data_IF_194790536837
#
_entry.id   IF_194790536837
#
_cell.length_a   1.000
_cell.length_b   1.000
_cell.length_c   1.000
_cell.angle_alpha   90.00
_cell.angle_beta   90.00
_cell.angle_gamma   90.00
#
_symmetry.space_group_name_H-M   'P 1'
#
loop_
_entity.id
_entity.type
_entity.pdbx_description
1 polymer ?
#
# COMPACT_ATOMS: atom_id res chain seq x y z
N UNK A 1 35.15 -87.21 14.29
CA UNK A 1 36.93 -86.82 14.44
C UNK A 1 36.89 -85.94 14.00
N UNK A 2 37.52 -84.75 14.34
CA UNK A 2 38.37 -83.48 14.10
C UNK A 2 37.51 -82.19 13.45
N UNK A 3 37.67 -81.14 14.01
CA UNK A 3 38.35 -80.30 14.83
C UNK A 3 37.92 -78.77 14.78
N UNK A 4 37.92 -77.52 15.53
CA UNK A 4 38.14 -76.90 16.02
C UNK A 4 38.25 -75.42 14.83
N UNK A 5 37.83 -74.06 15.20
CA UNK A 5 38.94 -72.76 15.25
C UNK A 5 37.57 -72.25 13.74
N UNK A 6 36.88 -71.08 14.78
CA UNK A 6 37.18 -69.46 14.96
C UNK A 6 37.66 -68.71 13.66
N UNK A 7 36.45 -67.77 13.34
CA UNK A 7 37.39 -66.47 13.02
C UNK A 7 36.16 -66.00 12.87
N UNK A 8 35.84 -64.47 13.62
CA UNK A 8 34.63 -63.32 13.83
C UNK A 8 34.59 -62.66 12.24
N UNK A 9 33.38 -62.09 12.27
CA UNK A 9 33.03 -60.82 12.26
C UNK A 9 31.42 -60.41 12.15
N UNK A 10 31.23 -59.23 12.93
CA UNK A 10 30.08 -58.24 13.15
C UNK A 10 29.11 -58.33 11.89
N UNK A 11 27.86 -58.46 12.43
CA UNK A 11 26.65 -57.85 11.83
C UNK A 11 25.61 -57.43 12.97
N UNK A 12 25.22 -56.59 13.06
CA UNK A 12 24.53 -56.05 13.92
C UNK A 12 23.11 -55.14 13.71
N UNK A 13 22.15 -55.58 13.21
CA UNK A 13 20.82 -55.36 12.41
C UNK A 13 20.12 -54.46 13.90
N UNK A 14 19.56 -53.37 13.39
CA UNK A 14 17.85 -52.99 13.21
C UNK A 14 17.61 -51.98 14.61
N UNK A 15 17.54 -50.65 14.54
CA UNK A 15 16.28 -50.49 15.12
C UNK A 15 15.87 -49.11 14.34
N UNK A 16 15.00 -48.95 13.55
CA UNK A 16 14.20 -47.44 13.22
C UNK A 16 13.69 -46.87 14.31
N UNK A 17 13.56 -46.06 14.28
CA UNK A 17 13.05 -44.42 15.06
C UNK A 17 13.12 -43.73 14.17
N UNK A 18 11.76 -42.83 13.49
CA UNK A 18 12.18 -42.35 12.61
C UNK A 18 12.41 -40.60 13.51
N UNK A 19 12.74 -39.92 12.26
CA UNK A 19 13.27 -38.70 12.99
C UNK A 19 12.47 -37.69 11.78
N UNK A 20 11.47 -37.15 12.19
CA UNK A 20 10.93 -35.84 11.59
C UNK A 20 11.74 -34.94 10.89
N UNK A 21 11.70 -34.64 9.55
CA UNK A 21 12.40 -33.98 8.68
C UNK A 21 11.72 -32.59 9.05
N UNK A 22 13.03 -31.61 9.91
CA UNK A 22 12.66 -30.29 10.28
C UNK A 22 12.67 -29.77 9.03
N UNK A 23 11.74 -29.15 8.18
CA UNK A 23 11.79 -28.34 6.78
C UNK A 23 12.28 -27.28 7.74
N UNK A 24 13.67 -26.58 6.95
CA UNK A 24 14.10 -25.32 7.66
C UNK A 24 13.00 -24.45 7.41
N UNK A 25 12.74 -23.34 8.32
CA UNK A 25 12.47 -22.34 8.36
C UNK A 25 13.80 -21.35 7.82
N UNK A 26 13.56 -20.53 6.84
CA UNK A 26 14.07 -19.69 6.39
C UNK A 26 12.81 -18.64 4.75
N UNK A 27 12.02 -18.33 5.60
CA UNK A 27 11.46 -17.48 4.68
C UNK A 27 11.07 -15.40 4.93
N UNK A 28 12.54 -15.37 5.38
CA UNK A 28 13.18 -14.01 5.45
C UNK A 28 12.91 -12.64 4.33
N UNK A 29 11.73 -13.01 3.44
CA UNK A 29 11.37 -12.21 2.53
C UNK A 29 10.18 -11.28 3.36
N UNK A 30 9.49 -11.28 4.24
CA UNK A 30 8.61 -10.30 4.96
C UNK A 30 9.08 -9.10 5.59
N UNK A 31 10.25 -9.46 6.21
CA UNK A 31 10.74 -8.23 7.13
C UNK A 31 11.43 -6.90 6.27
N UNK A 32 11.78 -7.11 5.28
CA UNK A 32 12.44 -6.14 4.54
C UNK A 32 11.94 -4.67 3.75
N UNK A 33 10.82 -4.98 3.66
CA UNK A 33 10.00 -3.93 2.88
C UNK A 33 9.88 -2.69 4.47
N UNK A 34 9.29 -3.33 5.39
CA UNK A 34 8.64 -2.69 5.75
C UNK A 34 9.48 -1.86 6.95
N UNK A 35 10.54 -2.02 7.19
CA UNK A 35 12.11 -1.80 7.95
C UNK A 35 12.89 -0.62 7.07
N UNK A 36 12.36 0.12 5.36
CA UNK A 36 13.58 0.49 5.18
C UNK A 36 12.54 1.68 5.11
N UNK A 37 11.26 2.40 5.28
CA UNK A 37 10.79 3.69 5.60
C UNK A 37 11.04 4.31 6.95
N UNK A 38 11.93 3.54 8.02
CA UNK A 38 12.56 4.05 8.85
C UNK A 38 13.54 4.29 8.82
N UNK A 39 14.83 3.71 8.15
CA UNK A 39 16.21 4.26 7.60
C UNK A 39 16.22 5.29 7.05
N UNK A 40 14.95 6.43 6.37
CA UNK A 40 15.26 7.44 5.41
C UNK A 40 14.84 8.68 5.76
N UNK A 41 14.28 8.47 7.08
CA UNK A 41 13.84 9.60 8.56
C UNK A 41 14.70 10.20 8.94
N UNK A 42 15.84 9.58 9.33
CA UNK A 42 16.93 9.36 10.29
C UNK A 42 18.38 10.04 9.79
N UNK A 43 17.79 10.78 8.64
CA UNK A 43 19.16 11.99 8.41
C UNK A 43 18.27 13.43 7.86
N UNK A 44 17.86 13.97 8.82
CA UNK A 44 18.02 15.38 8.50
C UNK A 44 17.36 15.95 9.75
N UNK A 45 18.27 16.66 10.57
CA UNK A 45 17.90 17.17 11.49
C UNK A 45 18.62 18.76 11.76
N UNK A 46 17.74 20.04 11.61
CA UNK A 46 18.32 21.26 12.22
C UNK A 46 18.82 22.18 10.70
N UNK A 47 17.86 23.25 10.91
CA UNK A 47 18.31 24.45 10.78
C UNK A 47 17.01 25.01 11.14
N UNK A 48 17.31 25.66 12.21
CA UNK A 48 15.94 26.68 12.99
C UNK A 48 16.20 28.10 11.97
N UNK A 49 15.01 28.69 11.60
CA UNK A 49 14.65 29.92 10.61
C UNK A 49 13.32 30.85 11.08
N UNK A 50 13.43 31.78 12.75
CA UNK A 50 12.67 32.99 12.35
C UNK A 50 11.38 32.79 11.88
N UNK A 51 10.07 33.17 13.31
CA UNK A 51 8.70 33.60 12.97
C UNK A 51 9.03 35.07 12.48
N UNK A 52 8.55 34.89 11.00
CA UNK A 52 7.98 36.60 10.76
C UNK A 52 6.02 36.60 11.16
N UNK A 53 5.92 36.61 11.85
CA UNK A 53 4.08 36.87 12.14
C UNK A 53 3.60 37.82 11.40
N UNK A 54 2.99 37.72 9.50
CA UNK A 54 2.82 37.98 9.38
C UNK A 54 0.85 38.23 9.43
N UNK A 55 -0.08 39.09 10.33
CA UNK A 55 -1.16 39.44 9.98
C UNK A 55 -1.99 39.43 8.92
N UNK A 56 -2.72 38.50 8.83
CA UNK A 56 -3.75 38.26 7.78
C UNK A 56 -5.33 39.03 8.23
N UNK A 57 -4.89 39.99 7.71
CA UNK A 57 -6.48 40.71 7.89
C UNK A 57 -7.33 40.27 7.05
N UNK A 58 -8.56 39.11 7.59
CA UNK A 58 -9.02 38.32 6.57
C UNK A 58 -10.65 39.37 6.57
N UNK A 59 -10.98 40.37 6.20
CA UNK A 59 -12.37 41.06 5.80
C UNK A 59 -13.37 39.95 6.17
N UNK A 60 -14.80 40.16 6.75
CA UNK A 60 -15.69 39.42 7.15
C UNK A 60 -16.71 38.79 6.12
N UNK A 61 -16.45 38.77 4.81
CA UNK A 61 -17.29 38.18 3.51
C UNK A 61 -16.31 37.26 2.38
N UNK A 62 -15.75 36.52 2.60
CA UNK A 62 -16.08 35.54 1.60
C UNK A 62 -16.01 34.57 2.12
N UNK A 63 -16.95 33.43 1.19
CA UNK A 63 -18.05 32.09 1.19
C UNK A 63 -16.92 31.67 1.22
N UNK A 64 -16.70 30.04 2.05
CA UNK A 64 -15.69 28.80 1.87
C UNK A 64 -15.67 28.68 1.07
N UNK A 65 -14.38 28.87 0.19
CA UNK A 65 -13.79 28.28 -1.04
C UNK A 65 -14.03 26.57 -1.16
N UNK A 66 -14.68 25.86 -2.13
CA UNK A 66 -15.10 24.55 -1.61
C UNK A 66 -13.70 24.32 -2.32
N UNK A 67 -13.47 23.09 -1.23
CA UNK A 67 -12.44 21.73 -1.68
C UNK A 67 -11.91 21.30 -3.21
N UNK A 68 -11.06 21.74 -3.55
CA UNK A 68 -10.48 21.22 -4.92
C UNK A 68 -9.07 20.77 -4.95
N UNK A 69 -8.48 19.84 -5.51
CA UNK A 69 -7.77 19.09 -5.96
C UNK A 69 -6.50 19.80 -7.08
N UNK A 70 -5.21 20.13 -6.87
CA UNK A 70 -4.50 20.93 -8.25
C UNK A 70 -4.90 20.47 -9.41
N UNK A 71 -4.28 21.21 -10.22
CA UNK A 71 -4.39 20.68 -11.63
C UNK A 71 -4.06 19.68 -12.26
N UNK A 72 -2.47 19.61 -11.66
CA UNK A 72 -1.46 19.15 -12.46
C UNK A 72 -0.46 18.74 -10.52
N UNK A 73 0.00 17.26 -10.76
CA UNK A 73 0.48 16.76 -11.66
C UNK A 73 -0.81 16.05 -12.25
N UNK A 74 -1.04 15.58 -13.69
CA UNK A 74 -2.03 14.44 -13.94
C UNK A 74 -1.52 12.93 -13.56
N UNK A 75 -2.24 12.12 -13.83
CA UNK A 75 -2.12 10.78 -13.84
C UNK A 75 -1.00 10.28 -15.23
N UNK A 76 -0.78 10.41 -15.99
CA UNK A 76 -0.03 10.52 -17.00
C UNK A 76 1.41 11.09 -16.34
N UNK A 77 1.47 12.47 -15.94
CA UNK A 77 2.60 12.72 -15.29
C UNK A 77 3.22 12.18 -14.21
N UNK A 78 2.46 11.37 -13.17
CA UNK A 78 2.12 10.89 -12.51
C UNK A 78 3.34 9.05 -12.76
N UNK A 79 2.63 8.49 -14.16
CA UNK A 79 2.79 7.40 -14.63
C UNK A 79 4.29 7.69 -15.49
N UNK A 80 4.69 8.63 -15.83
CA UNK A 80 5.95 9.57 -16.37
C UNK A 80 7.16 9.66 -15.32
N UNK A 81 6.66 10.35 -14.53
CA UNK A 81 7.58 10.15 -13.12
C UNK A 81 8.19 8.86 -12.45
N UNK A 82 7.45 8.48 -11.92
CA UNK A 82 7.45 6.82 -11.67
C UNK A 82 8.33 5.80 -12.52
N UNK A 83 7.85 5.89 -13.83
CA UNK A 83 8.83 5.38 -14.75
C UNK A 83 9.81 5.54 -15.09
N UNK A 84 10.35 7.37 -15.12
CA UNK A 84 11.67 7.31 -14.77
C UNK A 84 12.55 7.43 -13.81
N UNK A 85 11.67 7.38 -12.07
CA UNK A 85 12.34 6.67 -11.00
C UNK A 85 12.59 5.54 -11.18
N UNK A 86 12.00 4.69 -11.78
CA UNK A 86 12.23 3.62 -11.78
C UNK A 86 13.36 2.76 -12.76
N UNK A 87 13.53 3.73 -13.61
CA UNK A 87 14.50 3.46 -14.70
C UNK A 87 15.74 3.68 -14.22
N UNK A 88 15.88 4.41 -13.84
CA UNK A 88 17.11 5.40 -13.04
C UNK A 88 17.61 4.58 -12.02
N UNK A 89 17.21 3.53 -11.72
CA UNK A 89 17.45 2.43 -10.38
C UNK A 89 17.72 1.06 -10.56
N UNK A 90 17.09 0.89 -11.86
CA UNK A 90 17.41 -0.42 -12.47
C UNK A 90 15.52 -1.09 -11.74
N UNK A 91 15.46 -0.73 -11.39
CA UNK A 91 14.23 -1.44 -11.06
C UNK A 91 13.07 -2.31 -11.13
N UNK A 92 13.28 -1.74 -12.88
CA UNK A 92 12.22 -3.08 -13.89
C UNK A 92 11.88 -4.29 -13.55
N UNK A 93 12.56 -4.89 -13.52
CA UNK A 93 12.77 -6.18 -12.73
C UNK A 93 11.79 -6.46 -11.17
N UNK A 94 12.33 -6.03 -10.59
CA UNK A 94 11.07 -5.62 -9.07
C UNK A 94 9.83 -5.58 -9.22
N UNK A 95 9.34 -4.46 -10.54
CA UNK A 95 7.84 -3.91 -11.05
C UNK A 95 7.51 -5.07 -11.76
N UNK A 96 7.13 -6.55 -11.45
CA UNK A 96 6.14 -7.09 -11.71
C UNK A 96 4.89 -6.81 -11.87
N UNK A 97 3.64 -7.35 -11.99
CA UNK A 97 2.28 -6.92 -11.94
C UNK A 97 1.73 -7.03 -9.77
N UNK A 98 2.37 -8.64 -10.03
CA UNK A 98 2.05 -9.27 -8.65
C UNK A 98 2.69 -8.36 -7.52
N UNK A 99 4.01 -8.28 -7.78
CA UNK A 99 5.00 -7.54 -6.90
C UNK A 99 4.22 -6.22 -6.66
N UNK A 100 3.92 -4.96 -7.50
CA UNK A 100 3.84 -3.95 -6.96
C UNK A 100 1.55 -4.19 -6.52
N UNK A 101 1.01 -5.45 -6.96
CA UNK A 101 -0.10 -5.35 -6.39
C UNK A 101 -0.21 -5.57 -4.87
N UNK A 102 1.13 -6.36 -4.67
CA UNK A 102 1.38 -6.74 -2.81
C UNK A 102 1.86 -5.48 -2.40
N UNK A 103 2.56 -4.39 -2.94
CA UNK A 103 2.87 -3.50 -2.89
C UNK A 103 2.06 -2.43 -2.31
N UNK A 104 1.12 -2.53 -3.41
CA UNK A 104 -0.26 -1.46 -3.04
C UNK A 104 -0.97 -2.35 -2.07
N UNK A 105 -1.25 -3.45 -1.28
CA UNK A 105 -1.81 -3.88 -0.44
C UNK A 105 -1.39 -3.22 0.78
N UNK A 106 0.08 -3.08 0.95
CA UNK A 106 0.82 -2.83 2.17
C UNK A 106 0.19 -1.35 2.55
N UNK A 107 0.62 -0.66 1.54
CA UNK A 107 0.34 0.97 1.48
C UNK A 107 -1.23 1.24 1.74
N UNK A 108 -2.02 0.25 1.25
CA UNK A 108 -3.26 0.09 1.86
C UNK A 108 -3.30 -0.11 3.76
N UNK A 109 -2.78 -0.81 3.74
CA UNK A 109 -2.45 -1.29 5.33
C UNK A 109 -2.28 -0.42 5.81
N UNK A 110 -1.05 0.77 5.60
CA UNK A 110 -0.64 2.04 6.21
C UNK A 110 -1.37 3.10 6.39
N UNK A 111 -2.53 3.00 5.13
CA UNK A 111 -3.29 3.81 5.04
C UNK A 111 -4.31 3.54 6.47
N UNK A 112 -4.79 2.05 6.53
CA UNK A 112 -5.92 1.72 7.21
C UNK A 112 -5.04 2.16 9.05
N UNK A 113 -4.19 1.82 9.04
CA UNK A 113 -3.49 1.95 10.29
C UNK A 113 -3.78 3.20 10.81
N UNK A 114 -3.60 4.42 10.57
CA UNK A 114 -4.01 5.85 10.52
C UNK A 114 -5.41 6.08 11.19
N UNK A 115 -6.20 4.65 10.50
CA UNK A 115 -7.74 5.53 11.27
C UNK A 115 -7.91 4.06 11.87
N UNK A 116 -7.47 3.24 12.33
CA UNK A 116 -7.95 1.93 13.06
C UNK A 116 -8.23 2.15 14.23
N UNK A 117 -7.86 2.87 14.85
CA UNK A 117 -8.27 3.47 16.65
C UNK A 117 -8.87 4.83 16.46
N UNK A 118 -9.80 5.21 15.44
CA UNK A 118 -10.27 6.70 15.52
C UNK A 118 -12.11 6.19 15.42
N UNK A 119 -12.81 7.18 16.01
CA UNK A 119 -14.20 6.93 16.57
C UNK A 119 -14.97 7.23 15.39
N UNK A 120 -14.97 8.85 15.31
CA UNK A 120 -15.36 9.15 14.29
C UNK A 120 -14.71 10.20 12.94
N UNK A 121 -14.48 10.08 12.24
CA UNK A 121 -13.37 10.64 11.04
C UNK A 121 -14.64 11.59 10.62
N UNK A 122 -14.77 13.13 11.43
CA UNK A 122 -16.11 14.05 10.15
C UNK A 122 -15.11 14.21 8.78
N UNK A 123 -15.49 14.88 7.98
CA UNK A 123 -14.93 15.84 6.84
C UNK A 123 -14.06 17.28 7.17
N UNK A 124 -12.89 16.76 6.88
CA UNK A 124 -11.76 17.92 6.90
C UNK A 124 -10.99 16.96 7.93
N UNK A 125 -11.17 16.13 8.41
CA UNK A 125 -10.80 15.42 9.82
C UNK A 125 -10.01 16.37 11.04
N UNK A 126 -10.98 17.25 11.57
CA UNK A 126 -10.54 18.47 13.02
C UNK A 126 -10.29 17.41 13.86
N UNK A 127 -9.27 18.15 14.53
CA UNK A 127 -8.58 17.56 15.27
C UNK A 127 -7.27 16.63 15.33
N UNK A 128 -7.16 15.79 13.18
CA UNK A 128 -5.51 16.02 12.98
C UNK A 128 -4.59 17.30 13.21
N UNK A 129 -3.43 16.26 14.04
CA UNK A 129 -2.48 17.29 14.13
C UNK A 129 -1.71 17.94 12.27
N UNK A 130 -0.56 18.31 12.62
CA UNK A 130 -0.15 18.55 11.12
C UNK A 130 0.58 17.18 10.66
N UNK A 131 1.51 16.42 11.81
CA UNK A 131 2.18 15.49 11.24
C UNK A 131 1.20 14.41 11.26
N UNK A 132 0.06 14.04 11.62
CA UNK A 132 -1.10 12.94 11.12
C UNK A 132 -1.83 13.42 9.97
N UNK A 133 -1.81 14.72 9.59
CA UNK A 133 -2.19 14.84 8.26
C UNK A 133 -1.35 14.41 7.13
N UNK A 134 -0.02 14.96 7.39
CA UNK A 134 1.37 14.53 6.42
C UNK A 134 1.31 13.06 6.39
N UNK A 135 1.66 12.44 7.44
CA UNK A 135 1.28 10.69 7.12
C UNK A 135 -0.02 10.43 6.69
N UNK A 136 -0.89 11.01 6.39
CA UNK A 136 -2.30 10.89 5.70
C UNK A 136 -2.12 11.34 4.09
N UNK A 137 -1.34 12.13 3.94
CA UNK A 137 -0.69 13.01 2.47
C UNK A 137 0.16 11.61 2.21
N UNK A 138 0.98 11.09 2.70
CA UNK A 138 2.09 10.17 2.22
C UNK A 138 1.27 8.65 2.27
N UNK A 139 0.63 8.13 2.78
CA UNK A 139 -0.31 7.00 2.46
C UNK A 139 -1.08 6.46 1.42
N UNK A 140 -1.78 8.09 1.03
CA UNK A 140 -2.91 8.34 -0.06
C UNK A 140 -1.91 8.58 -1.30
N UNK A 141 -0.82 9.07 -0.96
CA UNK A 141 0.10 9.03 -2.41
C UNK A 141 0.61 8.02 -2.77
N UNK A 142 1.24 7.51 -1.82
CA UNK A 142 1.86 5.81 -2.08
C UNK A 142 0.67 4.97 -2.75
N UNK A 143 -0.33 4.84 -2.26
CA UNK A 143 -1.21 4.20 -2.98
C UNK A 143 -1.72 4.58 -4.27
N UNK A 144 -1.86 6.04 -4.95
CA UNK A 144 -1.85 6.34 -5.66
C UNK A 144 -0.78 5.66 -6.54
N UNK A 145 0.66 5.80 -6.22
CA UNK A 145 1.93 5.59 -7.19
C UNK A 145 1.95 4.32 -7.20
N UNK A 146 1.61 2.95 -6.68
CA UNK A 146 1.27 1.84 -6.67
C UNK A 146 0.12 1.05 -7.74
N UNK A 147 -0.58 1.95 -7.77
CA UNK A 147 -1.85 1.85 -8.77
C UNK A 147 -1.22 2.46 -9.61
N UNK A 148 -0.93 3.52 -9.92
CA UNK A 148 -0.67 3.92 -11.20
C UNK A 148 0.35 3.48 -11.94
N UNK A 149 1.45 2.68 -11.16
CA UNK A 149 2.62 1.82 -12.23
C UNK A 149 2.24 0.53 -12.20
N UNK A 150 1.29 0.24 -11.31
CA UNK A 150 0.08 -1.36 -11.88
C UNK A 150 -0.51 -1.43 -13.22
N UNK A 151 -0.98 0.13 -13.52
CA UNK A 151 -1.68 -0.05 -14.35
C UNK A 151 -0.92 0.15 -15.66
N UNK A 152 0.43 0.93 -15.66
CA UNK A 152 1.45 1.17 -16.63
C UNK A 152 1.92 -0.42 -16.57
N UNK A 153 2.70 -1.16 -16.02
CA UNK A 153 3.07 -2.45 -16.48
C UNK A 153 2.00 -3.51 -16.82
N UNK A 154 0.37 -3.51 -16.39
CA UNK A 154 -0.91 -4.07 -17.06
C UNK A 154 -0.81 -3.57 -18.48
N UNK A 155 -0.75 -2.68 -19.27
CA UNK A 155 -1.19 -1.49 -20.25
C UNK A 155 -2.44 -1.19 -20.46
N UNK A 156 -2.87 -0.69 -19.12
CA UNK A 156 -4.30 -0.34 -18.32
C UNK A 156 -4.46 1.37 -18.59
N UNK A 157 -4.81 2.14 -19.16
CA UNK A 157 -5.27 3.35 -20.01
C UNK A 157 -5.91 3.55 -18.36
N UNK A 158 -5.68 3.77 -17.19
CA UNK A 158 -6.42 4.42 -15.85
C UNK A 158 -7.68 5.46 -16.29
N UNK A 159 -7.27 6.83 -16.91
CA UNK A 159 -8.07 7.96 -16.93
C UNK A 159 -9.34 6.92 -17.16
N UNK A 160 -9.43 6.44 -18.56
CA UNK A 160 -10.09 6.06 -19.23
C UNK A 160 -10.30 5.02 -18.68
N UNK A 161 -10.26 4.02 -18.32
CA UNK A 161 -10.81 2.77 -17.27
C UNK A 161 -11.40 3.33 -16.04
N UNK A 162 -11.39 4.03 -15.44
CA UNK A 162 -12.20 4.87 -14.34
C UNK A 162 -13.72 5.63 -15.11
N UNK A 163 -13.18 6.76 -15.84
CA UNK A 163 -14.62 7.06 -16.72
C UNK A 163 -15.56 6.28 -17.32
N UNK A 164 -14.71 4.89 -17.51
CA UNK A 164 -15.76 3.79 -18.46
C UNK A 164 -16.69 3.39 -16.40
N UNK A 165 -16.10 3.11 -15.32
CA UNK A 165 -16.18 2.58 -14.56
C UNK A 165 -17.50 3.83 -13.50
N UNK A 166 -16.89 4.72 -14.09
CA UNK A 166 -17.98 5.80 -13.34
C UNK A 166 -19.46 5.86 -13.66
N UNK A 167 -19.13 5.30 -15.52
CA UNK A 167 -20.62 5.16 -16.19
C UNK A 167 -21.19 4.39 -16.17
N UNK A 168 -20.83 3.39 -15.80
CA UNK A 168 -21.53 1.78 -15.22
C UNK A 168 -22.09 2.10 -14.11
N UNK A 169 -20.94 2.86 -12.93
CA UNK A 169 -22.00 3.10 -11.43
C UNK A 169 -22.72 3.75 -11.75
N UNK A 170 -23.42 4.85 -12.68
CA UNK A 170 -24.13 5.44 -12.73
C UNK A 170 -25.34 4.46 -13.23
N UNK A 171 -25.53 3.45 -13.66
CA UNK A 171 -26.20 2.75 -14.48
C UNK A 171 -26.76 1.69 -13.26
N UNK A 172 -25.57 1.41 -12.52
CA UNK A 172 -25.70 0.07 -11.27
C UNK A 172 -26.50 0.74 -10.28
N UNK A 173 -26.60 2.36 -10.03
CA UNK A 173 -26.93 3.10 -8.95
C UNK A 173 -27.94 4.33 -9.21
N UNK A 174 -29.23 3.95 -10.08
CA UNK A 174 -29.93 5.52 -10.20
C UNK A 174 -30.23 6.42 -9.22
N UNK A 175 -30.06 7.55 -9.49
CA UNK A 175 -29.93 8.64 -8.37
C UNK A 175 -31.51 8.78 -7.44
N UNK A 176 -32.21 8.34 -8.51
CA UNK A 176 -33.80 8.32 -7.85
C UNK A 176 -34.42 7.22 -7.31
N UNK A 177 -33.58 5.97 -7.55
CA UNK A 177 -33.70 4.91 -6.26
C UNK A 177 -32.47 4.59 -4.80
N UNK A 178 -31.66 5.39 -5.26
CA UNK A 178 -30.24 5.00 -4.00
C UNK A 178 -30.57 6.98 -2.94
N UNK A 179 -31.27 7.58 -3.72
CA UNK A 179 -31.17 8.69 -2.87
C UNK A 179 -30.85 8.73 -1.23
N UNK A 180 -30.23 9.01 -0.49
CA UNK A 180 -30.25 8.68 0.99
C UNK A 180 -30.08 7.42 1.27
N UNK A 181 -29.36 6.55 0.37
CA UNK A 181 -29.92 4.76 0.75
C UNK A 181 -28.52 4.44 0.39
N UNK A 182 -27.58 3.56 1.43
CA UNK A 182 -26.21 2.96 1.29
C UNK A 182 -26.40 1.17 0.78
N UNK A 183 -27.49 0.90 0.24
CA UNK A 183 -27.89 -0.25 0.32
C UNK A 183 -27.38 -0.91 -0.49
N UNK A 184 -27.01 -2.47 -0.75
CA UNK A 184 -26.63 -2.76 -2.11
C UNK A 184 -27.75 -3.17 -3.33
N UNK A 185 -26.93 -2.70 -4.36
CA UNK A 185 -27.91 -2.72 -5.57
C UNK A 185 -28.85 -4.10 -5.72
N UNK A 186 -28.66 -4.99 -4.86
CA UNK A 186 -29.53 -6.22 -4.96
C UNK A 186 -30.26 -5.97 -4.46
N UNK A 187 -30.95 -5.04 -3.63
CA UNK A 187 -32.09 -4.44 -2.62
C UNK A 187 -32.85 -3.63 -3.14
N UNK A 188 -32.98 -3.16 -4.47
CA UNK A 188 -33.55 -2.23 -5.32
C UNK A 188 -34.27 -2.82 -5.98
N UNK A 189 -34.71 -4.37 -5.86
CA UNK A 189 -35.22 -4.96 -6.71
C UNK A 189 -37.14 -4.66 -6.39
N UNK A 190 -37.90 -4.28 -7.27
CA UNK A 190 -39.67 -3.82 -6.98
C UNK A 190 -39.86 -4.72 -6.37
#
# INVERSE_FOLDING_TARGET
MASSARDSITESSGSQTGQERRVSEDCGLGNTLFKRKEALHASSTKKEEEVDEAVVTNGPNASPVPFQFSANPTLEDIRSLQSAFAAERGWGKYHQPRNLLLALVGEVGELAELFQWREEAPEGLPGWTSSEREALSDELSDVLIYLVALANKCHVDLPSAALRKIEKNRLKYPAKRVYGSSKKYTEYQE
#
